data_IF_563098911663
#
_entry.id   IF_563098911663
#
_cell.length_a   1.000
_cell.length_b   1.000
_cell.length_c   1.000
_cell.angle_alpha   90.00
_cell.angle_beta   90.00
_cell.angle_gamma   90.00
#
_symmetry.space_group_name_H-M   'P 1'
#
loop_
_entity.id
_entity.type
_entity.pdbx_description
1 polymer ?
#
# COMPACT_ATOMS: atom_id res chain seq x y z
N UNK A 1 -8.58 13.15 27.06
CA UNK A 1 -9.11 11.75 27.16
C UNK A 1 -9.96 11.29 26.44
N UNK A 2 -11.37 11.89 27.47
CA UNK A 2 -12.46 11.35 27.28
C UNK A 2 -13.23 11.97 25.59
N UNK A 3 -12.73 13.19 24.74
CA UNK A 3 -13.06 13.56 23.93
C UNK A 3 -12.59 13.07 22.76
N UNK A 4 -11.92 11.83 22.86
CA UNK A 4 -10.87 11.94 21.69
C UNK A 4 -11.84 10.06 21.65
N UNK A 5 -11.90 9.48 23.13
CA UNK A 5 -12.95 8.07 22.79
C UNK A 5 -14.13 8.51 22.39
N UNK A 6 -14.97 9.99 23.02
CA UNK A 6 -16.28 10.07 22.49
C UNK A 6 -16.84 10.21 20.93
N UNK A 7 -15.61 10.77 20.43
CA UNK A 7 -15.32 11.19 18.61
C UNK A 7 -15.17 9.53 18.41
N UNK A 8 -14.22 8.98 18.70
CA UNK A 8 -13.66 7.22 17.85
C UNK A 8 -14.51 6.40 18.50
N UNK A 9 -15.66 6.24 19.39
CA UNK A 9 -16.29 5.40 19.55
C UNK A 9 -17.91 5.93 19.07
N UNK A 10 -18.48 6.68 19.73
CA UNK A 10 -19.22 6.77 19.75
C UNK A 10 -19.96 7.73 18.66
N UNK A 11 -19.36 8.35 17.94
CA UNK A 11 -19.56 9.41 16.70
C UNK A 11 -18.55 8.71 15.17
N UNK A 12 -18.44 7.43 15.38
CA UNK A 12 -17.68 6.46 14.67
C UNK A 12 -18.61 6.94 12.81
N UNK A 13 -19.73 6.64 13.12
CA UNK A 13 -20.68 7.28 11.91
C UNK A 13 -20.51 8.62 11.33
N UNK A 14 -20.29 9.36 11.84
CA UNK A 14 -20.43 11.36 11.73
C UNK A 14 -19.16 11.56 11.40
N UNK A 15 -17.86 11.09 12.47
CA UNK A 15 -16.69 11.38 12.06
C UNK A 15 -15.51 10.64 11.70
N UNK A 16 -15.67 9.60 10.99
CA UNK A 16 -15.18 8.61 9.87
C UNK A 16 -14.84 8.77 8.91
N UNK A 17 -15.79 10.43 8.47
CA UNK A 17 -15.53 10.80 7.30
C UNK A 17 -14.34 11.15 7.29
N UNK A 18 -13.06 10.77 6.51
CA UNK A 18 -12.07 11.18 5.98
C UNK A 18 -12.50 11.99 4.79
N UNK A 19 -11.80 13.40 5.29
CA UNK A 19 -12.06 14.37 4.03
C UNK A 19 -11.99 13.93 2.33
N UNK A 20 -12.22 14.71 1.51
CA UNK A 20 -12.69 13.87 0.09
C UNK A 20 -11.21 14.41 -0.38
N UNK A 21 -9.99 13.45 -0.38
CA UNK A 21 -8.99 13.61 -1.05
C UNK A 21 -9.24 13.73 -2.34
N UNK A 22 -9.45 14.56 -3.30
CA UNK A 22 -9.18 14.18 -5.08
C UNK A 22 -8.06 13.28 -5.34
N UNK A 23 -6.82 14.43 -4.94
CA UNK A 23 -5.61 13.84 -5.83
C UNK A 23 -5.63 12.67 -5.42
N UNK A 24 -5.36 12.31 -4.13
CA UNK A 24 -5.15 10.52 -3.35
C UNK A 24 -5.58 10.37 -3.93
N UNK A 25 -7.13 10.24 -3.44
CA UNK A 25 -7.92 9.15 -3.80
C UNK A 25 -8.58 8.87 -5.30
N UNK A 26 -8.93 10.03 -6.19
CA UNK A 26 -9.72 9.76 -7.03
C UNK A 26 -8.66 9.90 -8.71
N UNK A 27 -7.54 10.86 -8.59
CA UNK A 27 -6.50 11.29 -9.24
C UNK A 27 -5.31 10.14 -9.20
N UNK A 28 -4.98 9.62 -8.38
CA UNK A 28 -3.81 8.55 -7.94
C UNK A 28 -4.55 7.03 -7.68
N UNK A 29 -5.82 7.11 -7.85
CA UNK A 29 -6.50 5.86 -7.38
C UNK A 29 -6.22 5.38 -5.79
N UNK A 30 -6.25 5.82 -4.93
CA UNK A 30 -5.83 5.68 -3.86
C UNK A 30 -7.23 4.94 -2.71
N UNK A 31 -7.99 5.98 -3.41
CA UNK A 31 -9.88 5.06 -3.13
C UNK A 31 -9.84 3.76 -2.70
N UNK A 32 -9.10 3.33 -3.60
CA UNK A 32 -9.12 1.15 -3.60
C UNK A 32 -8.56 0.80 -2.33
N UNK A 33 -7.76 1.71 -1.83
CA UNK A 33 -7.24 1.04 -0.46
C UNK A 33 -8.07 1.21 0.86
N UNK A 34 -8.27 0.53 2.26
CA UNK A 34 -8.88 1.00 3.37
C UNK A 34 -8.60 1.69 3.62
N UNK A 35 -7.45 2.02 4.08
CA UNK A 35 -6.45 3.53 4.50
C UNK A 35 -7.22 4.53 3.14
N UNK A 36 -7.10 5.89 3.29
CA UNK A 36 -7.70 6.61 1.95
C UNK A 36 -9.38 6.37 1.30
N UNK A 37 -10.25 4.99 1.34
CA UNK A 37 -11.70 4.98 1.08
C UNK A 37 -12.43 5.30 1.98
N UNK A 38 -13.81 6.45 1.63
CA UNK A 38 -15.09 6.80 2.80
C UNK A 38 -15.51 4.97 3.16
N UNK A 39 -15.37 4.90 4.41
CA UNK A 39 -16.34 3.93 5.36
C UNK A 39 -17.57 3.86 4.94
N UNK A 40 -17.74 2.82 3.83
CA UNK A 40 -18.47 2.22 3.21
C UNK A 40 -18.87 0.13 3.60
N UNK A 41 -19.40 -0.13 3.05
CA UNK A 41 -19.65 -1.85 3.63
C UNK A 41 -18.49 -2.59 2.74
N UNK A 42 -17.76 -1.63 1.35
CA UNK A 42 -16.93 -2.17 0.86
C UNK A 42 -15.17 -1.59 1.83
N UNK A 43 -15.14 -1.44 2.47
CA UNK A 43 -14.01 -0.47 3.35
C UNK A 43 -14.70 -1.13 5.08
N UNK A 44 -15.53 -1.94 5.21
CA UNK A 44 -15.49 -2.86 6.21
C UNK A 44 -14.90 -4.31 5.72
N UNK A 45 -15.49 -4.65 4.53
CA UNK A 45 -15.24 -6.17 3.93
C UNK A 45 -13.66 -5.98 4.06
N UNK A 46 -13.02 -5.11 3.01
CA UNK A 46 -11.53 -5.22 3.14
C UNK A 46 -10.69 -5.09 4.55
N UNK A 47 -11.32 -4.55 5.89
CA UNK A 47 -10.71 -4.22 6.42
C UNK A 47 -11.04 -5.38 7.61
N UNK A 48 -12.17 -6.36 7.05
CA UNK A 48 -12.17 -7.15 7.93
C UNK A 48 -10.92 -8.47 6.81
N UNK A 49 -10.72 -8.37 5.66
CA UNK A 49 -9.62 -9.38 5.02
C UNK A 49 -8.87 -9.00 5.13
N UNK A 50 -8.24 -7.70 5.52
CA UNK A 50 -7.14 -7.22 5.69
C UNK A 50 -6.49 -7.91 7.37
N UNK A 51 -7.63 -8.00 8.42
CA UNK A 51 -7.25 -8.38 9.77
C UNK A 51 -6.65 -9.46 9.45
N UNK A 52 -6.89 -11.05 8.76
CA UNK A 52 -6.77 -12.14 8.63
C UNK A 52 -5.28 -12.16 8.48
N UNK A 53 -4.46 -11.14 8.21
CA UNK A 53 -2.86 -11.09 7.58
C UNK A 53 -2.34 -10.48 9.16
N UNK A 54 -3.16 -9.50 9.77
CA UNK A 54 -2.76 -8.78 10.70
C UNK A 54 -3.17 -8.92 12.24
N UNK A 55 -3.48 -10.18 12.08
CA UNK A 55 -4.32 -10.90 13.56
C UNK A 55 -3.38 -10.90 14.63
N UNK A 56 -2.93 -10.79 15.70
CA UNK A 56 -1.78 -11.25 16.89
C UNK A 56 -1.51 -12.58 16.53
N UNK A 57 -2.52 -13.47 16.41
CA UNK A 57 -2.07 -14.78 16.04
C UNK A 57 -0.98 -15.32 14.35
N UNK A 58 -1.53 -13.99 13.64
CA UNK A 58 -0.63 -14.34 12.39
C UNK A 58 0.63 -13.69 12.93
N UNK A 59 0.59 -12.66 13.31
CA UNK A 59 1.78 -11.93 13.35
C UNK A 59 2.82 -12.73 14.11
N UNK A 60 2.80 -13.79 15.27
CA UNK A 60 3.44 -14.53 15.74
C UNK A 60 3.90 -15.57 14.53
N UNK A 61 3.43 -16.10 13.99
CA UNK A 61 3.86 -16.97 12.53
C UNK A 61 5.17 -16.17 11.60
N UNK A 62 5.21 -14.91 11.43
CA UNK A 62 6.16 -14.29 11.11
C UNK A 62 7.60 -13.81 12.07
N UNK A 63 7.85 -14.44 12.86
CA UNK A 63 8.61 -14.02 13.56
C UNK A 63 10.20 -14.73 13.36
N UNK A 64 10.37 -16.06 12.10
CA UNK A 64 11.55 -16.20 12.10
C UNK A 64 11.54 -15.09 10.43
N UNK A 65 10.41 -14.97 9.56
CA UNK A 65 10.76 -13.97 8.51
C UNK A 65 10.85 -12.72 8.93
N UNK A 66 10.51 -12.30 10.58
CA UNK A 66 11.32 -10.48 10.43
C UNK A 66 12.54 -10.64 11.34
N UNK A 67 13.07 -12.25 11.88
CA UNK A 67 14.38 -12.20 12.47
C UNK A 67 15.33 -12.01 10.53
N UNK A 68 14.89 -13.07 9.66
CA UNK A 68 15.83 -12.68 8.47
C UNK A 68 15.63 -11.59 7.51
N UNK A 69 15.09 -11.21 7.78
CA UNK A 69 15.03 -9.52 7.04
C UNK A 69 15.79 -8.70 8.57
N UNK A 70 15.87 -8.20 9.45
CA UNK A 70 16.66 -7.97 10.49
C UNK A 70 17.83 -8.00 10.16
N UNK A 71 18.00 -9.93 9.85
CA UNK A 71 19.33 -10.09 9.89
C UNK A 71 19.98 -9.31 8.58
N UNK A 72 19.40 -9.40 7.60
CA UNK A 72 19.49 -8.59 5.93
C UNK A 72 19.67 -7.35 6.29
N UNK A 73 18.86 -6.58 6.55
CA UNK A 73 18.81 -4.81 7.49
C UNK A 73 20.24 -4.91 7.66
N UNK A 74 20.71 -5.30 8.76
CA UNK A 74 21.84 -5.16 9.94
C UNK A 74 23.01 -5.18 8.79
N UNK A 75 22.73 -6.20 7.84
CA UNK A 75 24.12 -6.24 6.89
C UNK A 75 23.88 -5.59 6.04
N UNK A 76 23.17 -5.24 5.46
CA UNK A 76 23.14 -3.87 4.37
C UNK A 76 23.54 -2.93 5.38
N UNK A 77 23.37 -1.90 6.32
CA UNK A 77 23.17 -1.20 7.28
C UNK A 77 25.33 -1.15 7.44
N UNK A 78 25.50 -2.40 7.04
CA UNK A 78 27.25 -2.09 8.12
C UNK A 78 27.97 -2.13 6.61
N UNK A 79 27.35 -2.80 5.65
CA UNK A 79 28.24 -2.52 4.40
C UNK A 79 28.04 -1.44 3.35
N UNK A 80 27.22 -1.05 3.36
CA UNK A 80 27.01 -0.06 2.28
C UNK A 80 26.73 1.58 3.08
N UNK A 81 26.94 2.50 2.28
CA UNK A 81 26.71 4.14 2.69
C UNK A 81 25.40 5.22 2.42
N UNK A 82 24.17 3.88 2.18
CA UNK A 82 22.91 4.03 1.67
C UNK A 82 22.61 4.81 3.30
N UNK A 83 21.79 5.64 3.11
CA UNK A 83 21.13 6.46 4.10
C UNK A 83 19.94 5.06 4.98
N UNK A 84 20.47 5.32 6.19
CA UNK A 84 19.65 4.46 6.99
C UNK A 84 18.14 4.33 6.88
N UNK A 85 17.52 5.22 6.33
CA UNK A 85 16.53 5.02 5.60
C UNK A 85 16.36 4.43 4.31
N UNK A 86 16.74 4.62 3.78
CA UNK A 86 16.45 3.83 2.39
C UNK A 86 16.91 2.42 2.50
N UNK A 87 17.53 1.23 3.18
CA UNK A 87 17.75 0.25 4.09
C UNK A 87 16.75 0.33 4.92
N UNK A 88 15.80 0.75 5.44
CA UNK A 88 15.29 0.42 6.52
C UNK A 88 13.42 0.50 5.66
N UNK A 89 13.23 0.99 4.50
CA UNK A 89 12.49 1.32 3.45
C UNK A 89 12.18 0.08 2.51
N UNK A 90 13.51 -0.23 2.24
CA UNK A 90 13.75 -1.84 1.44
C UNK A 90 13.52 -3.02 2.31
N UNK A 91 14.20 -2.87 3.41
CA UNK A 91 13.87 -3.84 4.45
C UNK A 91 12.37 -4.06 4.80
N UNK A 92 11.36 -3.02 5.24
CA UNK A 92 10.20 -3.01 5.42
C UNK A 92 9.56 -3.62 4.25
N UNK A 93 9.71 -3.10 2.74
CA UNK A 93 9.53 -3.35 1.78
C UNK A 93 9.50 -4.83 1.43
N UNK A 94 11.03 -5.63 1.45
CA UNK A 94 11.04 -6.96 1.65
C UNK A 94 10.22 -7.88 2.03
N UNK A 95 10.43 -7.16 3.67
CA UNK A 95 9.20 -8.14 4.64
C UNK A 95 8.21 -8.28 4.06
N UNK A 96 7.15 -7.13 3.49
CA UNK A 96 5.60 -7.10 3.23
C UNK A 96 5.50 -7.72 1.75
N UNK A 97 6.40 -8.15 0.82
CA UNK A 97 6.69 -8.72 -0.14
C UNK A 97 6.34 -10.12 0.29
N UNK A 98 7.15 -10.40 1.44
CA UNK A 98 7.47 -11.69 1.05
C UNK A 98 5.95 -12.17 2.26
N UNK A 99 5.50 -11.51 2.99
CA UNK A 99 4.20 -11.48 3.85
C UNK A 99 3.19 -12.09 2.57
N UNK A 100 3.34 -10.74 1.87
CA UNK A 100 1.70 -10.56 0.59
C UNK A 100 1.89 -11.65 0.04
N UNK A 101 3.12 -11.99 -0.46
CA UNK A 101 2.73 -12.58 -2.01
C UNK A 101 3.66 -13.64 -2.20
N UNK A 102 4.26 -13.84 -0.82
CA UNK A 102 5.64 -14.89 -0.56
C UNK A 102 6.89 -14.99 -1.54
N UNK A 103 7.08 -13.23 -1.78
CA UNK A 103 8.18 -12.80 -2.85
C UNK A 103 9.26 -12.51 -1.65
N UNK A 104 10.20 -13.14 -2.24
CA UNK A 104 11.40 -13.29 -1.84
C UNK A 104 12.50 -12.50 -2.31
N UNK A 105 12.68 -11.08 -2.38
CA UNK A 105 13.90 -10.29 -3.53
C UNK A 105 15.74 -11.21 -3.80
N UNK A 106 15.89 -11.31 -4.47
CA UNK A 106 16.74 -12.29 -4.61
C UNK A 106 18.18 -10.87 -5.45
N UNK A 107 18.20 -9.57 -5.27
CA UNK A 107 19.40 -8.65 -5.79
C UNK A 107 18.99 -7.71 -4.94
N UNK A 108 19.57 -6.51 -4.46
CA UNK A 108 20.12 -5.24 -3.72
C UNK A 108 18.86 -3.82 -4.60
N UNK A 109 18.77 -4.93 -5.79
CA UNK A 109 17.44 -3.73 -6.63
C UNK A 109 16.82 -4.25 -7.25
N UNK A 110 15.92 -4.87 -6.29
CA UNK A 110 14.68 -5.53 -6.90
C UNK A 110 13.40 -4.52 -7.87
N UNK A 111 13.16 -5.31 -8.72
CA UNK A 111 12.39 -4.01 -9.81
C UNK A 111 10.86 -3.66 -9.42
N UNK A 112 10.44 -5.06 -8.99
CA UNK A 112 9.07 -4.70 -7.96
C UNK A 112 8.92 -3.93 -6.85
N UNK A 113 10.27 -4.04 -5.86
CA UNK A 113 10.17 -3.40 -4.46
C UNK A 113 10.16 -1.73 -4.95
N UNK A 114 11.49 -1.25 -6.11
CA UNK A 114 11.21 -0.05 -6.70
C UNK A 114 10.24 0.36 -7.23
N UNK A 115 9.08 -0.20 -8.18
CA UNK A 115 7.80 0.06 -8.27
C UNK A 115 6.73 0.43 -7.09
N UNK A 116 7.13 -0.45 -5.91
CA UNK A 116 5.97 0.10 -4.95
C UNK A 116 6.47 1.22 -4.40
N UNK A 117 8.02 1.70 -3.89
CA UNK A 117 8.44 2.85 -3.85
C UNK A 117 7.98 3.56 -4.48
N UNK A 118 8.37 3.80 -5.83
CA UNK A 118 7.78 4.84 -6.61
C UNK A 118 6.40 5.08 -6.40
N UNK A 119 5.83 4.59 -6.29
CA UNK A 119 4.39 4.27 -6.14
C UNK A 119 3.79 4.93 -4.65
N UNK A 120 4.83 4.83 -3.88
CA UNK A 120 4.38 5.64 -2.47
C UNK A 120 4.74 6.85 -2.23
N UNK A 121 6.43 7.04 -3.36
CA UNK A 121 6.89 8.48 -3.12
C UNK A 121 5.66 9.19 -4.16
N UNK A 122 4.80 9.11 -5.19
CA UNK A 122 3.37 9.73 -5.59
C UNK A 122 2.56 10.11 -4.53
N UNK A 123 1.97 8.61 -3.99
CA UNK A 123 1.55 9.03 -2.68
C UNK A 123 1.94 10.54 -1.84
N UNK A 124 2.98 10.26 -1.45
CA UNK A 124 3.49 11.05 -0.62
C UNK A 124 3.40 12.70 -0.99
N UNK A 125 4.00 12.31 -2.47
CA UNK A 125 3.71 13.90 -2.86
C UNK A 125 1.85 14.49 -3.12
N UNK A 126 1.65 13.54 -3.06
CA UNK A 126 -0.48 14.08 -2.87
C UNK A 126 -0.72 14.11 -1.33
N UNK A 127 0.09 13.67 -0.61
CA UNK A 127 -0.65 14.06 0.96
C UNK A 127 0.31 15.14 1.44
N UNK A 128 1.34 15.34 1.09
CA UNK A 128 2.58 16.32 1.99
C UNK A 128 2.18 17.68 0.81
N UNK A 129 1.63 18.09 -0.18
CA UNK A 129 1.55 19.15 -1.10
C UNK A 129 0.25 19.48 -1.43
N UNK A 130 0.20 20.16 -0.82
CA UNK A 130 -0.86 20.88 -1.08
C UNK A 130 -1.81 21.23 -3.03
N UNK A 131 -3.02 20.82 -3.19
CA UNK A 131 -3.29 21.07 -4.60
C UNK A 131 -4.82 21.06 -4.42
N UNK A 132 -4.73 22.36 -5.44
CA UNK A 132 -6.31 23.04 -5.52
C UNK A 132 -7.05 22.60 -6.26
N UNK A 133 -7.21 20.97 -6.56
CA UNK A 133 -8.30 20.30 -7.00
C UNK A 133 -8.80 19.30 -5.88
N UNK A 134 -8.29 19.43 -4.43
CA UNK A 134 -8.59 19.19 -2.95
C UNK A 134 -9.72 19.96 -2.52
N UNK A 135 -9.88 21.43 -3.41
CA UNK A 135 -10.78 22.16 -2.69
C UNK A 135 -11.86 22.45 -3.56
N UNK A 136 -11.31 22.75 -5.13
CA UNK A 136 -12.03 22.50 -6.04
C UNK A 136 -12.35 21.24 -6.99
N UNK A 137 -13.26 19.77 -6.39
CA UNK A 137 -13.52 18.86 -7.29
C UNK A 137 -13.41 19.23 -8.63
N UNK A 138 -13.86 20.49 -9.23
CA UNK A 138 -14.39 20.65 -10.68
C UNK A 138 -13.08 20.39 -11.57
N UNK A 139 -11.93 20.73 -10.46
CA UNK A 139 -10.67 20.94 -11.42
C UNK A 139 -9.56 19.51 -11.56
N UNK A 140 -10.57 18.58 -11.15
CA UNK A 140 -10.21 17.35 -11.54
C UNK A 140 -10.36 16.84 -13.37
N UNK A 141 -11.40 17.74 -14.11
CA UNK A 141 -11.83 17.38 -15.16
C UNK A 141 -10.75 18.02 -16.28
N UNK A 142 -9.46 18.62 -15.51
CA UNK A 142 -9.01 19.56 -16.47
C UNK A 142 -8.22 18.79 -17.65
N UNK A 143 -8.04 19.04 -18.43
CA UNK A 143 -6.77 18.12 -19.24
C UNK A 143 -5.37 18.23 -18.94
N UNK A 144 -4.68 17.26 -18.71
CA UNK A 144 -3.10 17.22 -18.42
C UNK A 144 -2.36 18.53 -19.14
N UNK A 145 -2.72 19.48 -20.67
CA UNK A 145 -2.10 20.29 -21.09
C UNK A 145 -2.50 21.72 -20.70
N UNK A 146 -3.47 21.85 -20.14
CA UNK A 146 -3.88 22.90 -19.67
C UNK A 146 -2.86 23.56 -18.55
N UNK A 147 -2.79 24.65 -18.68
CA UNK A 147 -1.85 25.31 -17.25
C UNK A 147 -2.25 25.31 -16.02
N UNK A 148 -1.63 25.28 -15.38
CA UNK A 148 -1.57 24.54 -13.65
C UNK A 148 -2.07 23.58 -13.72
N UNK A 149 -2.76 22.34 -14.88
CA UNK A 149 -3.31 21.09 -14.56
C UNK A 149 -1.98 20.20 -14.65
N UNK A 150 -0.72 20.51 -13.48
CA UNK A 150 0.65 19.71 -13.30
C UNK A 150 0.08 18.45 -12.41
N UNK A 151 -0.93 18.50 -11.80
CA UNK A 151 -1.24 18.08 -10.72
C UNK A 151 -1.77 16.42 -11.32
N UNK A 152 -2.68 16.64 -12.97
CA UNK A 152 -3.02 15.51 -13.70
C UNK A 152 -1.99 14.90 -13.92
N UNK A 153 -0.77 15.10 -14.43
CA UNK A 153 0.32 14.55 -15.04
C UNK A 153 0.83 13.53 -14.04
N UNK A 154 1.25 14.56 -12.66
CA UNK A 154 1.69 13.93 -11.21
C UNK A 154 0.72 12.22 -10.96
N UNK A 155 -0.47 13.06 -10.80
CA UNK A 155 -1.79 11.90 -10.40
C UNK A 155 -1.57 10.61 -11.65
N UNK A 156 -1.68 10.98 -13.44
CA UNK A 156 -1.65 9.80 -13.62
C UNK A 156 -0.65 9.38 -13.81
N UNK A 157 0.75 9.35 -13.42
CA UNK A 157 1.78 8.24 -12.65
C UNK A 157 1.90 7.66 -12.24
N UNK A 158 1.42 8.41 -10.67
CA UNK A 158 1.18 7.67 -9.11
C UNK A 158 0.42 7.10 -9.77
N UNK A 159 -1.07 6.81 -10.60
CA UNK A 159 -1.87 5.93 -10.42
C UNK A 159 -1.66 4.88 -11.64
N UNK A 160 -1.12 5.29 -12.24
CA UNK A 160 -0.30 4.27 -13.19
C UNK A 160 0.67 2.97 -12.40
N UNK A 161 1.11 3.43 -11.54
CA UNK A 161 2.51 3.12 -10.88
C UNK A 161 1.98 2.66 -9.65
N UNK A 162 0.70 2.91 -9.14
CA UNK A 162 -0.10 1.90 -8.07
C UNK A 162 -0.80 0.89 -8.82
N UNK A 163 -1.17 0.89 -10.13
CA UNK A 163 -2.39 -0.32 -10.45
C UNK A 163 -1.26 -0.93 -10.95
N UNK A 164 -0.06 -0.98 -11.49
CA UNK A 164 0.65 -1.54 -11.94
C UNK A 164 1.48 -2.85 -11.31
N UNK A 165 2.05 -2.09 -9.85
CA UNK A 165 2.32 -3.01 -9.01
C UNK A 165 1.63 -3.80 -8.15
N UNK A 166 -0.18 -3.38 -8.32
CA UNK A 166 -0.98 -4.05 -7.61
C UNK A 166 -1.27 -5.36 -8.22
N UNK A 167 -0.95 -4.78 -9.69
CA UNK A 167 -1.57 -5.97 -10.88
C UNK A 167 -0.14 -6.88 -10.87
N UNK A 168 0.88 -6.20 -10.93
CA UNK A 168 1.88 -7.36 -11.30
C UNK A 168 2.27 -8.51 -10.41
N UNK A 169 2.55 -7.82 -8.75
CA UNK A 169 2.27 -8.74 -7.80
C UNK A 169 1.00 -9.35 -7.67
N UNK A 170 -0.05 -8.75 -7.43
CA UNK A 170 -0.81 -9.94 -7.41
C UNK A 170 -1.27 -11.40 -8.76
N UNK A 171 -1.04 -10.92 -10.17
CA UNK A 171 -0.91 -11.51 -11.05
C UNK A 171 -0.12 -12.90 -11.14
N UNK A 172 1.02 -12.40 -10.10
CA UNK A 172 2.24 -13.71 -10.04
C UNK A 172 1.87 -14.55 -9.12
N UNK A 173 1.27 -14.50 -8.17
CA UNK A 173 0.90 -15.30 -6.85
C UNK A 173 -0.68 -16.00 -7.67
N UNK A 174 -1.45 -15.04 -8.21
CA UNK A 174 -2.86 -16.13 -8.84
C UNK A 174 -2.45 -16.80 -10.24
N UNK A 175 -1.26 -16.50 -10.85
CA UNK A 175 -0.63 -17.70 -11.54
C UNK A 175 -0.02 -18.81 -10.91
N UNK A 176 0.47 -18.65 -10.08
CA UNK A 176 1.24 -19.62 -9.25
C UNK A 176 0.02 -20.63 -9.16
N UNK A 177 -0.92 -19.88 -8.04
CA UNK A 177 -1.89 -20.45 -7.28
C UNK A 177 -2.91 -21.53 -8.89
N UNK A 178 -2.81 -20.76 -10.06
CA UNK A 178 -3.69 -21.50 -11.16
C UNK A 178 -2.99 -22.88 -11.15
N UNK A 179 -1.53 -22.71 -11.61
CA UNK A 179 -0.81 -23.69 -12.01
C UNK A 179 -0.33 -24.65 -10.73
N UNK A 180 -0.50 -24.26 -9.33
CA UNK A 180 -0.49 -25.58 -8.61
C UNK A 180 1.39 -25.34 -7.80
N UNK A 181 1.85 -24.21 -8.35
CA UNK A 181 3.45 -24.34 -8.09
C UNK A 181 3.93 -23.04 -7.17
N UNK A 182 2.84 -23.06 -5.91
CA UNK A 182 2.76 -22.66 -4.47
C UNK A 182 4.06 -23.16 -3.61
N UNK A 183 5.30 -22.36 -4.24
CA UNK A 183 6.47 -22.77 -2.98
C UNK A 183 6.60 -22.15 -1.96
N UNK A 184 5.71 -20.70 -2.09
CA UNK A 184 5.50 -20.40 -0.41
C UNK A 184 4.59 -19.43 -0.11
N UNK A 185 3.56 -20.05 0.92
CA UNK A 185 2.06 -19.93 1.70
C UNK A 185 2.33 -17.91 1.84
N UNK A 186 1.44 -17.31 1.36
CA UNK A 186 1.85 -16.05 1.48
C UNK A 186 -0.23 -15.45 2.08
N UNK A 187 -0.46 -14.15 2.44
CA UNK A 187 -1.70 -13.72 2.23
C UNK A 187 -2.83 -13.78 1.13
N UNK A 188 -1.62 -13.84 -0.01
CA UNK A 188 -2.72 -13.51 -1.34
C UNK A 188 -3.17 -15.17 -2.01
N UNK A 189 -2.44 -15.87 -1.55
CA UNK A 189 -2.59 -17.22 -1.75
C UNK A 189 -3.37 -18.27 -1.16
N UNK A 190 -2.94 -17.78 0.28
CA UNK A 190 -4.12 -18.40 1.51
C UNK A 190 -5.40 -17.97 1.31
N UNK A 191 -5.43 -16.22 0.58
CA UNK A 191 -7.11 -16.14 0.59
C UNK A 191 -6.92 -16.83 -1.16
N UNK A 192 -6.62 -16.93 -2.03
CA UNK A 192 -7.12 -17.35 -2.83
C UNK A 192 -7.25 -18.96 -2.90
N UNK A 193 -6.88 -19.61 -2.18
CA UNK A 193 -7.09 -20.78 -1.84
C UNK A 193 -8.18 -21.35 -1.60
N UNK A 194 -8.50 -20.04 -0.12
CA UNK A 194 -9.88 -20.34 0.74
C UNK A 194 -11.07 -19.84 0.08
N UNK A 195 -10.84 -19.09 -1.35
CA UNK A 195 -11.55 -19.12 -1.76
C UNK A 195 -12.22 -19.65 -3.46
N UNK A 196 -12.09 -20.76 -3.36
CA UNK A 196 -11.53 -21.81 -4.23
C UNK A 196 -10.66 -21.49 -5.65
N UNK A 197 -9.63 -20.87 -5.13
CA UNK A 197 -8.23 -20.74 -6.49
C UNK A 197 -8.28 -20.20 -7.30
N UNK A 198 -8.24 -20.81 -8.24
CA UNK A 198 -8.48 -20.52 -9.69
C UNK A 198 -9.84 -20.17 -9.64
N UNK A 199 -10.95 -20.57 -8.95
CA UNK A 199 -12.24 -20.23 -9.64
C UNK A 199 -12.81 -19.29 -8.34
N UNK A 200 -11.98 -18.51 -8.09
CA UNK A 200 -12.26 -17.01 -7.63
C UNK A 200 -13.44 -15.87 -7.74
N UNK A 201 -14.48 -16.05 -7.01
CA UNK A 201 -15.16 -14.64 -7.57
C UNK A 201 -14.55 -13.16 -7.90
N UNK A 202 -14.67 -12.49 -9.07
CA UNK A 202 -14.21 -11.03 -9.41
C UNK A 202 -14.20 -10.11 -8.32
N UNK A 203 -15.15 -10.42 -7.15
CA UNK A 203 -15.26 -9.49 -5.98
C UNK A 203 -14.40 -9.49 -4.88
N UNK A 204 -14.01 -11.25 -4.91
CA UNK A 204 -12.80 -11.59 -3.99
C UNK A 204 -11.59 -11.35 -4.78
N UNK A 205 -11.14 -11.31 -5.58
CA UNK A 205 -9.89 -10.63 -6.65
C UNK A 205 -9.59 -9.67 -6.55
N UNK A 206 -10.81 -9.05 -6.40
CA UNK A 206 -10.54 -7.61 -6.33
C UNK A 206 -10.29 -7.24 -4.62
N UNK A 207 -10.71 -7.86 -3.63
CA UNK A 207 -10.60 -7.42 -2.63
C UNK A 207 -8.84 -7.76 -2.18
N UNK A 208 -8.76 -9.03 -1.99
CA UNK A 208 -7.33 -9.53 -2.12
C UNK A 208 -6.56 -8.80 -2.92
N UNK A 209 -6.82 -8.67 -4.55
CA UNK A 209 -5.48 -7.58 -4.76
C UNK A 209 -5.18 -6.01 -3.99
N UNK A 210 -6.17 -5.36 -3.54
CA UNK A 210 -6.17 -4.40 -3.02
C UNK A 210 -6.10 -4.07 -1.70
N UNK A 211 -6.21 -5.43 -0.85
CA UNK A 211 -6.24 -4.63 0.36
C UNK A 211 -4.69 -5.46 0.49
N UNK A 212 -3.92 -6.57 -0.35
CA UNK A 212 -2.39 -6.97 -0.04
C UNK A 212 -2.06 -5.67 -0.74
N UNK A 213 -1.85 -5.09 -1.43
CA UNK A 213 -1.54 -3.72 -1.87
C UNK A 213 -1.65 -2.72 -1.27
N UNK A 214 -2.32 -2.46 -0.45
CA UNK A 214 -2.38 -1.79 0.84
C UNK A 214 -1.13 -2.19 1.69
N UNK A 215 -1.12 -3.63 2.18
CA UNK A 215 -0.09 -3.83 3.22
C UNK A 215 1.27 -3.09 3.43
N UNK A 216 1.48 -2.88 1.65
CA UNK A 216 2.86 -1.47 1.90
C UNK A 216 2.89 0.00 2.41
N UNK A 217 1.75 0.20 1.97
CA UNK A 217 1.18 1.52 3.32
C UNK A 217 1.21 1.58 4.28
N UNK A 218 0.52 0.72 4.92
CA UNK A 218 0.32 0.56 6.17
C UNK A 218 1.47 0.27 6.98
N UNK A 219 2.63 -0.41 5.92
CA UNK A 219 4.23 -0.97 6.89
C UNK A 219 4.61 0.37 6.73
N UNK A 220 4.99 1.13 5.95
CA UNK A 220 5.95 2.05 5.37
C UNK A 220 5.44 3.23 5.77
N UNK A 221 4.54 4.14 6.06
CA UNK A 221 4.24 5.15 6.64
C UNK A 221 4.29 5.16 8.48
N UNK A 222 4.40 3.86 8.77
CA UNK A 222 4.49 3.92 10.48
C UNK A 222 5.66 3.68 10.83
N UNK A 223 7.33 3.58 10.27
CA UNK A 223 8.07 3.55 9.92
C UNK A 223 8.80 4.44 9.82
N UNK A 224 8.40 5.73 8.64
CA UNK A 224 9.32 7.04 8.40
C UNK A 224 8.37 8.10 9.23
N UNK A 225 7.44 7.81 9.89
CA UNK A 225 7.39 9.12 11.06
C UNK A 225 8.10 10.08 11.70
N UNK A 226 9.64 10.19 11.32
CA UNK A 226 10.56 11.29 11.74
C UNK A 226 11.89 11.58 10.70
N UNK A 227 11.14 12.33 9.84
CA UNK A 227 12.42 13.10 9.03
C UNK A 227 11.08 14.13 8.24
N UNK A 228 12.05 15.68 8.40
CA UNK A 228 11.05 16.69 7.68
C UNK A 228 11.52 16.48 6.48
N UNK A 229 10.39 16.50 5.72
CA UNK A 229 10.47 17.31 4.66
C UNK A 229 11.14 18.63 3.54
N UNK A 230 12.22 18.58 3.44
CA UNK A 230 12.52 19.95 2.47
C UNK A 230 11.35 19.69 1.29
N UNK A 231 11.34 21.14 1.02
CA UNK A 231 10.63 21.08 0.20
C UNK A 231 11.36 20.98 -1.58
N UNK A 232 10.20 20.29 -1.98
CA UNK A 232 10.75 20.31 -3.84
C UNK A 232 10.79 21.20 -4.69
N UNK A 233 10.65 22.20 -4.18
CA UNK A 233 10.36 23.69 -5.13
C UNK A 233 11.52 25.05 -4.65
N UNK A 234 12.53 24.55 -4.02
CA UNK A 234 13.64 25.05 -3.76
C UNK A 234 14.70 24.86 -4.84
#
# INVERSE_FOLDING_TARGET
MELATELLEKQTAVTSGRPRDIMANEILGWGTSPAFRRHDEMHKKMRRVMASALHPAAARSYAAQHLETTIHFLQEVAASRESFMDATNDAVGSFIMRLAYGYVSHTTKDPLLALVHESLRYLGIATSTYFLVNDFPILRYLPAWFPGAHFQRIGKIGHDMRVRYANEMFNMVFNRVRTGEIDRPSYVSGLLESKGGENVSEEDIYLIKWTAASLFTAGSTTVDQKSEFKDPFS
#
